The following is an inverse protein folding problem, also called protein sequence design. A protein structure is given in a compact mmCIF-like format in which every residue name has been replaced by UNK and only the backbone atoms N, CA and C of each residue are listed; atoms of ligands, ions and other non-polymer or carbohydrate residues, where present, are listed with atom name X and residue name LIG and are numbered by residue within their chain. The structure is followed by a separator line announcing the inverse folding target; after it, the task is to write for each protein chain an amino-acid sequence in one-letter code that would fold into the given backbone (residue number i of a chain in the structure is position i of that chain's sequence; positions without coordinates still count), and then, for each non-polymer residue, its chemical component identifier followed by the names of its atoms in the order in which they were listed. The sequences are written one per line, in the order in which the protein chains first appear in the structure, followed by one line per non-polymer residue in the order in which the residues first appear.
data_IF_967721623524
#
_entry.id   IF_967721623524
#
_cell.length_a   1.000
_cell.length_b   1.000
_cell.length_c   1.000
_cell.angle_alpha   90.00
_cell.angle_beta   90.00
_cell.angle_gamma   90.00
#
_symmetry.space_group_name_H-M   'P 1'
#
loop_
_entity.id
_entity.type
_entity.pdbx_description
1 polymer ?
#
# COMPACT_ATOMS: atom_id res chain seq x y z
N UNK A 1 24.55 23.50 12.79
CA UNK A 1 23.61 22.11 12.73
C UNK A 1 24.30 21.48 11.56
N UNK A 2 24.18 20.58 11.62
CA UNK A 2 24.40 19.78 9.97
C UNK A 2 23.07 19.39 9.62
N UNK A 3 23.25 19.24 8.33
CA UNK A 3 21.80 19.17 7.55
C UNK A 3 21.01 18.23 7.94
N UNK A 4 21.76 17.30 8.12
CA UNK A 4 21.13 15.82 8.66
C UNK A 4 20.50 16.29 9.77
N UNK A 5 20.50 17.03 10.67
CA UNK A 5 19.41 17.18 12.20
C UNK A 5 18.32 18.02 11.30
N UNK A 6 18.56 19.28 10.71
CA UNK A 6 17.45 20.03 10.01
C UNK A 6 16.40 19.04 9.37
N UNK A 7 16.78 18.01 8.98
CA UNK A 7 15.87 16.84 7.69
C UNK A 7 15.40 16.33 8.57
N UNK A 8 16.33 15.95 9.60
CA UNK A 8 15.08 14.96 10.92
C UNK A 8 14.10 15.61 10.98
N UNK A 9 14.61 17.06 11.84
CA UNK A 9 13.56 17.82 12.68
C UNK A 9 12.46 18.54 11.31
N UNK A 10 12.91 18.56 10.46
CA UNK A 10 11.49 19.12 9.40
C UNK A 10 10.94 17.93 8.79
N UNK A 11 11.56 16.69 8.49
CA UNK A 11 10.60 15.09 8.79
C UNK A 11 9.53 14.79 9.83
N UNK A 12 10.32 15.51 11.11
CA UNK A 12 9.08 15.35 11.86
C UNK A 12 8.45 16.04 12.63
N UNK A 13 8.28 17.74 11.69
CA UNK A 13 7.15 18.47 11.84
C UNK A 13 6.11 18.46 10.71
N UNK A 14 6.83 17.31 9.60
CA UNK A 14 6.01 17.53 8.78
C UNK A 14 4.81 16.11 8.90
N UNK A 15 5.48 14.85 9.66
CA UNK A 15 4.72 14.07 9.78
C UNK A 15 3.90 14.25 11.27
N UNK A 16 4.22 15.03 12.22
CA UNK A 16 3.01 15.43 13.15
C UNK A 16 2.29 16.12 12.75
N UNK A 17 2.43 17.21 11.45
CA UNK A 17 1.34 17.80 10.82
C UNK A 17 0.03 17.18 9.74
N UNK A 18 0.79 15.21 9.66
CA UNK A 18 0.06 14.96 8.38
C UNK A 18 -0.95 13.71 9.72
N UNK A 19 -0.02 13.57 10.92
CA UNK A 19 -1.28 12.44 12.20
C UNK A 19 -1.82 13.49 12.76
N UNK A 20 -1.61 14.66 12.99
CA UNK A 20 -2.73 15.45 13.02
C UNK A 20 -3.60 15.50 12.43
N UNK A 21 -3.48 16.09 10.68
CA UNK A 21 -4.81 15.53 9.98
C UNK A 21 -5.51 14.32 9.82
N UNK A 22 -4.98 13.40 9.86
CA UNK A 22 -5.29 12.21 10.03
C UNK A 22 -6.59 11.92 11.31
N UNK A 23 -5.93 12.87 12.54
CA UNK A 23 -6.97 12.61 13.77
C UNK A 23 -8.02 13.64 13.64
N UNK A 24 -7.50 14.86 12.77
CA UNK A 24 -8.62 15.75 12.82
C UNK A 24 -9.92 15.32 11.80
N UNK A 25 -9.53 14.52 10.53
CA UNK A 25 -10.79 14.07 9.52
C UNK A 25 -10.44 12.41 9.84
N UNK A 26 -11.09 12.13 10.93
CA UNK A 26 -11.26 10.86 10.93
C UNK A 26 -11.99 9.98 9.89
N UNK A 27 -12.86 10.54 9.50
CA UNK A 27 -13.72 10.63 8.31
C UNK A 27 -13.27 10.02 6.84
N UNK A 28 -12.14 10.56 6.56
CA UNK A 28 -10.98 10.15 5.40
C UNK A 28 -10.86 9.41 5.74
N UNK A 29 -10.08 8.83 7.09
CA UNK A 29 -9.10 7.62 7.69
C UNK A 29 -10.39 6.46 7.55
N UNK A 30 -11.51 6.48 8.31
CA UNK A 30 -12.00 5.69 8.85
C UNK A 30 -12.86 5.08 7.06
N UNK A 31 -13.14 5.85 6.06
CA UNK A 31 -13.38 5.88 4.93
C UNK A 31 -12.28 5.17 3.72
N UNK A 32 -10.86 4.92 4.01
CA UNK A 32 -9.95 4.55 3.86
C UNK A 32 -9.91 2.71 4.15
N UNK A 33 -10.32 2.51 5.58
CA UNK A 33 -10.35 1.22 6.43
C UNK A 33 -11.62 0.44 5.90
N UNK A 34 -13.21 1.25 6.09
CA UNK A 34 -13.76 0.69 5.47
C UNK A 34 -13.85 -0.47 4.36
N UNK A 35 -13.47 -0.04 3.33
CA UNK A 35 -13.33 -0.97 1.78
C UNK A 35 -12.82 -2.09 2.69
N UNK A 36 -11.43 -2.18 2.85
CA UNK A 36 -10.31 -3.15 3.09
C UNK A 36 -11.44 -4.65 3.78
N UNK A 37 -12.45 -3.87 5.07
CA UNK A 37 -12.70 -4.47 6.09
C UNK A 37 -14.08 -5.00 5.44
N UNK A 38 -14.96 -4.23 5.04
CA UNK A 38 -16.08 -4.83 4.16
C UNK A 38 -15.48 -5.63 3.35
N UNK A 39 -14.71 -5.53 2.68
CA UNK A 39 -14.08 -6.44 1.27
C UNK A 39 -14.01 -7.95 2.40
N UNK A 40 -13.08 -7.68 3.29
CA UNK A 40 -12.42 -8.82 4.13
C UNK A 40 -13.69 -9.42 4.74
N UNK A 41 -15.07 -9.30 5.27
CA UNK A 41 -16.34 -9.33 5.82
C UNK A 41 -17.20 -10.24 5.15
N UNK A 42 -17.30 -9.49 3.84
CA UNK A 42 -18.07 -9.79 2.41
C UNK A 42 -17.38 -11.25 2.28
N UNK A 43 -16.23 -11.57 1.62
CA UNK A 43 -15.35 -12.48 1.25
C UNK A 43 -15.62 -13.74 2.43
N UNK A 44 -15.02 -13.46 3.31
CA UNK A 44 -15.37 -14.57 4.38
C UNK A 44 -16.64 -14.98 4.84
N UNK A 45 -17.90 -14.06 4.83
CA UNK A 45 -18.64 -14.52 5.60
C UNK A 45 -19.97 -14.64 4.37
N UNK A 46 -20.29 -14.17 3.09
CA UNK A 46 -20.97 -14.07 2.02
C UNK A 46 -20.81 -14.93 0.90
N UNK A 47 -18.92 -14.85 0.37
CA UNK A 47 -18.86 -15.74 -0.07
C UNK A 47 -17.85 -17.04 0.30
N UNK A 48 -17.15 -17.34 1.53
CA UNK A 48 -16.35 -17.93 2.06
C UNK A 48 -16.73 -19.51 1.73
N UNK A 49 -17.71 -19.87 2.07
CA UNK A 49 -18.43 -21.19 1.87
C UNK A 49 -18.33 -21.79 0.24
N UNK A 50 -18.88 -20.89 -0.88
CA UNK A 50 -18.34 -20.90 -2.26
C UNK A 50 -16.92 -20.76 -2.78
N UNK A 51 -15.76 -20.36 -1.78
CA UNK A 51 -14.88 -20.31 -2.57
C UNK A 51 -13.52 -20.71 -1.96
N UNK A 52 -14.16 -21.55 -0.47
CA UNK A 52 -13.09 -22.91 -0.13
C UNK A 52 -13.23 -23.78 -0.86
N UNK A 53 -14.74 -23.93 -1.28
CA UNK A 53 -14.73 -25.24 -2.29
C UNK A 53 -13.72 -25.14 -3.78
N UNK A 54 -13.61 -23.67 -4.56
CA UNK A 54 -12.99 -23.69 -5.43
C UNK A 54 -11.46 -23.38 -5.88
N UNK A 55 -10.77 -23.26 -4.36
CA UNK A 55 -9.69 -23.08 -3.92
C UNK A 55 -8.93 -24.89 -3.42
N UNK A 56 -9.70 -25.33 -2.08
CA UNK A 56 -8.93 -26.81 -1.70
C UNK A 56 -10.26 -28.19 -2.45
N UNK A 57 -11.24 -27.89 -3.07
CA UNK A 57 -11.90 -28.82 -3.31
C UNK A 57 -12.99 -29.31 -2.56
N UNK A 58 -13.21 -30.50 -2.54
CA UNK A 58 -14.83 -30.97 -1.93
C UNK A 58 -14.19 -31.07 -0.16
N UNK A 59 -13.27 -30.85 0.32
CA UNK A 59 -13.20 -30.93 2.10
C UNK A 59 -12.54 -29.43 2.45
N UNK A 60 -12.50 -28.77 1.50
CA UNK A 60 -11.70 -27.06 1.78
C UNK A 60 -12.62 -26.38 3.12
N UNK A 61 -12.42 -26.31 4.19
CA UNK A 61 -13.47 -25.37 4.71
C UNK A 61 -12.60 -23.58 4.85
N UNK A 62 -13.61 -22.95 5.58
CA UNK A 62 -13.67 -21.43 5.39
C UNK A 62 -12.22 -20.91 5.77
N UNK A 63 -11.55 -21.69 6.83
CA UNK A 63 -10.51 -21.30 7.68
C UNK A 63 -9.11 -21.77 6.54
N UNK A 64 -9.46 -22.42 5.56
CA UNK A 64 -8.44 -22.33 4.56
C UNK A 64 -8.81 -21.39 3.35
N UNK A 65 -9.66 -20.57 3.08
CA UNK A 65 -9.95 -19.32 2.57
C UNK A 65 -9.98 -18.00 3.26
N UNK A 66 -9.60 -18.04 4.39
CA UNK A 66 -9.50 -17.07 5.37
C UNK A 66 -8.09 -17.19 5.09
N UNK A 67 -7.49 -17.80 5.52
CA UNK A 67 -5.97 -17.92 5.21
C UNK A 67 -5.16 -17.43 4.21
N UNK A 68 -6.01 -17.94 2.80
CA UNK A 68 -5.87 -17.32 1.13
C UNK A 68 -5.74 -15.69 0.95
N UNK A 69 -6.94 -15.71 1.46
CA UNK A 69 -7.76 -14.01 1.79
C UNK A 69 -6.78 -13.51 1.97
N UNK A 70 -6.66 -13.26 3.41
CA UNK A 70 -5.86 -12.11 4.22
C UNK A 70 -4.74 -11.40 3.63
N UNK A 71 -3.67 -12.33 3.41
CA UNK A 71 -2.35 -11.68 2.64
C UNK A 71 -2.99 -10.37 1.39
N UNK A 72 -3.67 -11.32 0.72
CA UNK A 72 -4.40 -9.95 -0.40
C UNK A 72 -5.32 -8.53 0.21
N UNK A 73 -5.75 -9.27 0.91
CA UNK A 73 -6.66 -7.39 1.89
C UNK A 73 -5.30 -6.87 2.39
N UNK A 74 -4.28 -7.53 3.46
CA UNK A 74 -3.60 -6.95 3.95
C UNK A 74 -2.78 -5.87 2.73
N UNK A 75 -2.29 -6.30 1.27
CA UNK A 75 -2.00 -5.53 0.12
C UNK A 75 -2.57 -4.71 -0.76
N UNK A 76 -3.64 -4.85 -0.66
CA UNK A 76 -5.50 -4.24 -1.02
C UNK A 76 -5.08 -2.96 0.25
N UNK A 77 -5.20 -3.12 1.38
CA UNK A 77 -4.88 -1.70 2.17
C UNK A 77 -4.17 -1.21 1.98
N UNK A 78 -2.75 -1.48 1.94
CA UNK A 78 -2.08 -0.34 1.08
C UNK A 78 -2.01 -0.27 -0.10
N UNK A 79 -2.16 -0.52 -0.90
CA UNK A 79 -2.55 0.19 -2.27
C UNK A 79 -3.62 1.16 -1.94
N UNK A 80 -4.69 1.24 -1.13
CA UNK A 80 -5.67 2.24 -1.29
C UNK A 80 -5.30 3.54 -0.34
N UNK A 81 -4.27 3.14 0.46
CA UNK A 81 -3.80 4.49 1.46
C UNK A 81 -3.14 5.45 0.73
N UNK A 82 -2.03 5.18 -0.70
CA UNK A 82 -1.31 6.40 -1.06
C UNK A 82 -2.11 7.16 -2.14
N UNK A 83 -3.71 6.55 -2.45
CA UNK A 83 -4.35 7.59 -3.21
C UNK A 83 -4.63 8.76 -2.04
N UNK A 84 -5.01 8.46 -1.59
CA UNK A 84 -5.35 9.84 -0.51
C UNK A 84 -4.22 10.71 -0.02
N UNK A 85 -2.85 10.23 -0.23
CA UNK A 85 -1.31 11.12 -0.19
C UNK A 85 -1.40 11.50 -1.55
N UNK A 86 -1.91 11.05 -2.71
CA UNK A 86 -1.56 11.89 -4.10
C UNK A 86 -2.72 13.05 -3.98
N UNK A 87 -3.89 12.72 -3.34
CA UNK A 87 -4.97 13.70 -3.53
C UNK A 87 -4.40 14.99 -2.47
N UNK A 88 -3.98 14.90 -1.38
CA UNK A 88 -2.87 15.11 -0.25
C UNK A 88 -2.04 16.26 -1.15
N UNK A 89 -0.91 15.75 -1.61
CA UNK A 89 0.32 16.49 -2.17
C UNK A 89 -0.33 17.46 -3.10
N UNK A 90 -1.49 16.84 -4.36
CA UNK A 90 -2.02 18.30 -5.64
C UNK A 90 -3.01 19.22 -4.48
N UNK A 91 -3.01 19.09 -3.37
CA UNK A 91 -3.72 20.25 -2.56
C UNK A 91 -3.24 20.75 -1.98
N UNK A 92 -1.67 20.69 -1.23
CA UNK A 92 -1.01 21.35 -0.81
C UNK A 92 0.37 21.91 -2.11
N UNK A 93 0.05 21.38 -3.04
CA UNK A 93 0.61 22.13 -4.70
C UNK A 93 -0.20 23.37 -4.68
N UNK A 94 -1.68 23.38 -5.08
CA UNK A 94 -2.76 24.19 -5.29
C UNK A 94 -2.69 25.03 -4.33
N UNK A 95 -2.62 25.17 -2.99
CA UNK A 95 -2.47 25.83 -1.67
C UNK A 95 -1.13 27.04 -1.59
N UNK A 96 -0.21 26.55 -3.07
CA UNK A 96 1.01 26.98 -3.18
C UNK A 96 1.98 26.79 -1.60
N UNK A 97 1.75 25.77 -1.14
CA UNK A 97 2.36 25.13 -0.29
C UNK A 97 3.43 24.82 0.09
N UNK A 98 3.83 24.00 -0.77
CA UNK A 98 4.92 23.51 -1.72
C UNK A 98 5.88 24.56 -2.44
N UNK A 99 5.06 25.85 -2.73
CA UNK A 99 6.10 27.18 -3.25
C UNK A 99 6.74 27.69 -2.35
N UNK A 100 6.25 27.82 -1.27
CA UNK A 100 6.34 29.00 0.09
C UNK A 100 7.52 27.71 0.86
N UNK A 101 7.44 26.87 0.45
CA UNK A 101 8.84 25.74 1.34
C UNK A 101 10.15 26.07 0.31
N UNK A 102 9.52 26.13 -0.99
CA UNK A 102 10.98 26.40 -2.47
C UNK A 102 11.57 27.67 -1.79
N UNK A 103 11.07 28.64 -1.38
CA UNK A 103 11.70 29.96 -0.69
C UNK A 103 12.37 30.15 0.50
N UNK A 104 11.96 28.96 1.31
CA UNK A 104 12.74 28.72 2.89
C UNK A 104 13.63 27.70 2.43
N UNK A 105 14.79 28.08 3.58
CA UNK A 105 15.91 27.64 3.90
C UNK A 105 15.95 25.94 4.37
N UNK A 106 14.66 25.13 4.05
CA UNK A 106 14.52 24.10 4.21
C UNK A 106 15.10 23.21 3.33
N UNK A 107 15.50 21.48 3.69
CA UNK A 107 15.95 20.75 2.57
C UNK A 107 14.67 20.58 1.39
N UNK A 108 14.72 20.89 0.34
CA UNK A 108 13.89 20.22 -0.57
C UNK A 108 13.13 19.36 -0.27
N UNK A 109 13.71 18.11 -0.72
CA UNK A 109 13.42 16.41 -0.08
C UNK A 109 12.78 16.23 0.81
N UNK A 110 12.82 17.19 1.95
CA UNK A 110 12.56 17.23 3.57
C UNK A 110 10.75 17.07 3.43
N UNK A 111 10.17 18.00 2.51
CA UNK A 111 8.50 18.19 2.02
C UNK A 111 8.43 16.85 1.68
N UNK A 112 8.37 15.96 0.29
CA UNK A 112 8.31 14.60 -0.13
C UNK A 112 8.16 13.46 0.79
N UNK A 113 9.03 13.75 1.60
CA UNK A 113 9.97 12.60 2.93
C UNK A 113 8.58 12.51 3.79
N UNK A 114 8.19 13.75 4.18
CA UNK A 114 7.13 13.87 5.06
C UNK A 114 6.17 13.21 4.77
N UNK A 115 5.56 13.88 3.08
CA UNK A 115 4.20 13.10 2.84
C UNK A 115 4.67 11.44 2.89
N UNK A 116 5.75 10.60 2.19
CA UNK A 116 5.95 9.51 1.92
C UNK A 116 5.98 9.16 3.84
N UNK A 117 6.52 9.83 5.03
CA UNK A 117 6.88 8.58 5.79
C UNK A 117 5.52 9.00 6.66
N UNK A 118 4.68 10.11 6.60
CA UNK A 118 3.32 9.95 7.36
C UNK A 118 2.31 8.81 6.12
N UNK A 119 2.17 9.05 5.22
CA UNK A 119 1.48 7.77 4.53
C UNK A 119 2.00 6.44 4.75
N UNK A 120 3.35 5.84 4.96
CA UNK A 120 3.86 4.75 4.81
C UNK A 120 3.44 4.66 6.47
N UNK A 121 3.17 5.37 7.48
CA UNK A 121 3.23 5.49 8.94
C UNK A 121 1.39 4.84 9.27
N UNK A 122 0.67 5.76 8.17
CA UNK A 122 -0.87 4.96 7.70
C UNK A 122 -1.38 4.06 7.34
N UNK A 123 -0.34 3.16 6.79
CA UNK A 123 -0.10 2.41 5.53
C UNK A 123 -0.21 1.41 6.90
N UNK A 124 0.80 1.47 7.49
CA UNK A 124 1.29 0.34 8.33
C UNK A 124 0.31 0.62 9.64
N UNK A 125 -0.28 1.19 9.91
CA UNK A 125 -1.69 1.47 11.30
C UNK A 125 -2.46 1.06 10.77
N UNK A 126 -3.16 1.06 9.13
CA UNK A 126 -4.39 0.02 8.59
C UNK A 126 -3.80 -1.06 8.38
N UNK A 127 -3.09 -1.63 8.40
CA UNK A 127 -2.32 -3.15 7.96
C UNK A 127 -2.50 -4.04 9.62
N UNK A 128 -1.95 -3.00 10.26
CA UNK A 128 -2.08 -3.68 11.76
C UNK A 128 -3.84 -3.91 12.32
N UNK A 129 -4.32 -2.76 11.94
CA UNK A 129 -6.24 -2.88 12.32
C UNK A 129 -6.59 -3.64 11.91
N UNK A 130 -6.70 -3.92 9.84
CA UNK A 130 -7.27 -5.02 9.21
C UNK A 130 -6.52 -6.06 9.67
N UNK A 131 -5.38 -6.43 9.80
CA UNK A 131 -4.62 -7.79 10.52
C UNK A 131 -4.75 -8.37 11.57
N UNK A 132 -5.37 -7.09 12.57
CA UNK A 132 -5.68 -7.40 14.12
C UNK A 132 -7.57 -8.23 13.97
N UNK A 133 -8.05 -7.44 13.13
CA UNK A 133 -9.81 -7.97 12.81
C UNK A 133 -9.71 -9.42 12.16
N UNK A 134 -8.34 -9.90 10.81
CA UNK A 134 -8.14 -10.83 10.21
C UNK A 134 -7.74 -11.64 11.44
N UNK A 135 -7.16 -11.97 12.12
CA UNK A 135 -6.77 -12.51 13.43
C UNK A 135 -8.28 -12.63 14.39
N UNK A 136 -9.38 -11.68 14.62
CA UNK A 136 -10.20 -12.15 15.06
C UNK A 136 -11.25 -12.71 15.03
N UNK A 137 -11.41 -12.73 13.42
CA UNK A 137 -12.33 -13.58 12.25
C UNK A 137 -11.98 -15.16 12.57
N UNK A 138 -10.51 -15.48 12.63
CA UNK A 138 -10.35 -17.06 12.32
C UNK A 138 -8.80 -17.11 11.67
N UNK A 139 -8.24 -16.03 11.17
CA UNK A 139 -7.01 -16.13 10.74
C UNK A 139 -5.98 -16.50 11.68
N UNK A 140 -4.87 -17.59 11.26
CA UNK A 140 -4.33 -18.20 11.59
C UNK A 140 -2.82 -18.15 11.52
N UNK A 141 -1.54 -18.00 11.25
CA UNK A 141 -0.44 -18.46 11.03
C UNK A 141 0.05 -19.61 11.59
N UNK A 142 0.07 -20.66 11.38
CA UNK A 142 -0.10 -21.84 11.51
C UNK A 142 1.82 -21.92 12.14
N UNK A 143 2.48 -21.57 11.09
CA UNK A 143 3.81 -21.97 11.14
C UNK A 143 5.34 -20.90 10.91
N UNK A 144 4.34 -19.53 10.91
CA UNK A 144 5.43 -18.45 10.90
C UNK A 144 6.27 -18.32 11.93
N UNK A 145 7.80 -17.94 11.88
CA UNK A 145 8.38 -17.59 13.05
C UNK A 145 8.53 -16.13 12.76
N UNK A 146 8.62 -15.77 14.18
CA UNK A 146 9.29 -14.30 14.15
C UNK A 146 9.92 -13.70 13.35
N UNK A 147 10.95 -14.10 12.48
CA UNK A 147 11.58 -13.95 11.27
C UNK A 147 11.08 -13.62 10.12
N UNK A 148 9.86 -14.32 9.91
CA UNK A 148 8.84 -14.30 9.00
C UNK A 148 8.01 -12.94 8.96
N UNK A 149 7.67 -12.93 10.18
CA UNK A 149 6.61 -12.03 10.76
C UNK A 149 7.58 -10.64 10.67
N UNK A 150 9.04 -10.50 10.72
CA UNK A 150 9.44 -9.38 10.67
C UNK A 150 9.58 -9.59 9.21
N UNK A 151 9.99 -10.52 8.02
CA UNK A 151 10.02 -10.55 7.24
C UNK A 151 8.64 -9.96 6.13
N UNK A 152 7.85 -10.36 6.85
CA UNK A 152 6.23 -9.99 6.25
C UNK A 152 6.25 -8.58 6.67
N UNK A 153 6.59 -7.84 7.82
CA UNK A 153 6.62 -6.57 7.37
C UNK A 153 7.05 -5.86 7.09
N UNK A 154 8.36 -6.27 7.02
CA UNK A 154 9.32 -5.27 5.93
C UNK A 154 8.64 -5.16 4.99
N UNK A 155 8.25 -6.38 4.22
CA UNK A 155 7.65 -6.43 2.70
C UNK A 155 6.67 -5.78 2.55
N UNK A 156 5.50 -5.40 3.50
CA UNK A 156 4.45 -4.64 3.53
C UNK A 156 4.97 -3.20 3.62
N UNK A 157 5.74 -2.55 4.42
CA UNK A 157 6.54 -1.28 4.67
C UNK A 157 7.11 -1.10 2.94
N UNK A 158 7.76 -2.13 2.50
CA UNK A 158 7.93 -1.87 1.12
C UNK A 158 7.59 -1.44 -0.05
N UNK A 159 6.23 -2.44 0.27
CA UNK A 159 5.31 -2.18 -0.77
C UNK A 159 4.77 -0.57 -0.30
N UNK A 160 3.31 -0.26 1.13
CA UNK A 160 3.95 1.23 0.76
C UNK A 160 4.96 2.11 0.72
N UNK A 161 6.16 1.82 0.78
CA UNK A 161 7.03 3.21 0.38
C UNK A 161 6.91 2.89 -1.02
N UNK A 162 7.11 1.86 -1.70
CA UNK A 162 7.12 2.10 -3.00
C UNK A 162 5.85 2.60 -3.93
N UNK A 163 4.69 2.65 -3.70
CA UNK A 163 3.40 2.83 -4.20
C UNK A 163 3.18 4.44 -3.37
N UNK A 164 3.70 4.87 -1.87
CA UNK A 164 3.69 6.10 -1.47
C UNK A 164 4.42 7.22 -3.03
N UNK A 165 5.73 6.61 -3.18
CA UNK A 165 6.72 7.31 -4.05
C UNK A 165 5.75 7.47 -5.56
N UNK A 166 5.09 6.68 -5.80
CA UNK A 166 4.47 6.99 -7.19
C UNK A 166 3.42 7.62 -6.79
N UNK A 167 2.48 7.17 -5.48
CA UNK A 167 1.40 8.38 -5.69
C UNK A 167 1.83 9.81 -5.85
N UNK A 168 2.72 10.21 -4.66
CA UNK A 168 3.25 11.49 -4.66
C UNK A 168 4.09 11.99 -6.07
N UNK A 169 4.32 11.43 -6.97
CA UNK A 169 4.32 11.48 -8.53
C UNK A 169 3.60 12.27 -9.12
N UNK A 170 2.11 11.05 -8.88
CA UNK A 170 0.79 11.47 -9.35
C UNK A 170 0.16 12.38 -9.04
N UNK A 171 0.71 12.94 -7.70
CA UNK A 171 -0.11 14.47 -6.89
C UNK A 171 0.32 15.52 -7.76
N UNK A 172 1.89 15.52 -8.01
CA UNK A 172 2.40 16.48 -8.34
C UNK A 172 2.49 16.82 -9.98
N UNK A 173 1.73 15.38 -10.73
CA UNK A 173 1.34 15.56 -12.00
C UNK A 173 0.17 16.35 -12.13
N UNK A 174 -0.70 16.01 -11.32
CA UNK A 174 -2.23 16.47 -11.41
C UNK A 174 -2.35 17.40 -11.33
N UNK A 175 -2.96 18.05 -12.30
CA UNK A 175 -3.74 20.00 -12.53
C UNK A 175 -4.49 20.06 -11.36
N UNK A 176 -4.88 19.37 -10.99
CA UNK A 176 -6.00 19.54 -9.63
C UNK A 176 -6.06 18.19 -8.24
N UNK A 177 -6.44 18.47 -7.32
CA UNK A 177 -6.72 17.18 -6.57
C UNK A 177 -7.71 16.39 -6.89
N UNK A 178 -8.81 16.69 -7.86
CA UNK A 178 -10.10 15.61 -8.70
C UNK A 178 -9.05 14.85 -9.26
N UNK A 179 -8.51 15.42 -9.72
CA UNK A 179 -7.36 14.21 -11.60
C UNK A 179 -6.41 13.55 -10.47
N UNK A 180 -5.70 14.16 -9.68
CA UNK A 180 -4.64 13.05 -8.69
C UNK A 180 -5.71 12.34 -8.25
N UNK A 181 -6.68 12.43 -8.07
CA UNK A 181 -7.50 10.96 -7.08
C UNK A 181 -8.02 10.16 -8.04
N UNK A 182 -8.12 10.39 -9.02
CA UNK A 182 -8.68 10.08 -10.36
C UNK A 182 -7.73 8.71 -10.47
N UNK A 183 -6.72 9.89 -10.98
CA UNK A 183 -5.04 8.33 -11.47
C UNK A 183 -4.47 8.31 -10.59
N UNK A 184 -4.93 8.17 -9.20
CA UNK A 184 -4.16 7.29 -8.25
C UNK A 184 -5.19 6.48 -8.27
N UNK A 185 -6.46 6.38 -8.79
CA UNK A 185 -7.43 4.77 -8.76
C UNK A 185 -6.89 3.96 -8.95
N UNK A 186 -5.93 4.10 -9.92
CA UNK A 186 -5.29 3.22 -10.49
C UNK A 186 -4.87 1.71 -9.61
N UNK A 187 -3.72 2.55 -8.54
CA UNK A 187 -3.06 1.73 -7.46
C UNK A 187 -4.47 1.22 -6.65
N UNK A 188 -5.70 1.35 -6.84
CA UNK A 188 -6.67 0.71 -5.69
C UNK A 188 -6.71 -0.46 -6.75
N UNK A 189 -6.74 -0.04 -7.89
CA UNK A 189 -7.58 -1.39 -9.18
C UNK A 189 -6.60 -2.93 -9.18
N UNK A 190 -4.99 -2.34 -8.92
CA UNK A 190 -4.23 -3.30 -9.07
C UNK A 190 -4.00 -4.67 -8.30
N UNK A 191 -4.65 -4.84 -6.68
CA UNK A 191 -4.26 -5.41 -5.66
C UNK A 191 -5.64 -6.53 -6.45
N UNK A 192 -6.84 -6.10 -6.95
CA UNK A 192 -8.07 -6.76 -7.93
C UNK A 192 -8.20 -7.50 -8.68
N UNK A 193 -6.77 -6.87 -9.81
CA UNK A 193 -6.71 -7.90 -10.92
C UNK A 193 -5.42 -8.95 -10.38
N UNK A 194 -4.87 -9.27 -9.42
CA UNK A 194 -3.95 -10.16 -8.67
C UNK A 194 -4.59 -11.29 -8.42
N UNK A 195 -3.61 -12.15 -7.21
CA UNK A 195 -4.14 -13.33 -7.02
C UNK A 195 -4.43 -13.25 -5.80
N UNK A 196 -5.05 -11.81 -5.18
CA UNK A 196 -5.20 -11.84 -4.11
C UNK A 196 -6.77 -12.45 -3.42
N UNK A 197 -7.51 -12.22 -4.66
CA UNK A 197 -9.09 -12.86 -4.31
C UNK A 197 -9.21 -14.45 -4.61
N UNK A 198 -8.75 -14.54 -6.02
CA UNK A 198 -8.20 -15.92 -6.94
C UNK A 198 -6.96 -16.49 -7.29
N UNK A 199 -7.06 -17.65 -7.02
CA UNK A 199 -5.69 -17.98 -7.91
C UNK A 199 -5.46 -17.98 -9.59
N UNK A 200 -4.25 -17.27 -9.62
CA UNK A 200 -3.95 -16.91 -11.14
C UNK A 200 -4.47 -18.31 -12.07
N UNK A 201 -4.17 -19.67 -11.94
CA UNK A 201 -4.23 -20.77 -12.38
C UNK A 201 -5.84 -20.35 -12.75
N UNK A 202 -6.74 -20.31 -11.81
CA UNK A 202 -8.34 -20.48 -12.22
C UNK A 202 -9.07 -19.08 -12.91
N UNK A 203 -7.90 -17.83 -13.63
CA UNK A 203 -8.09 -16.77 -14.41
C UNK A 203 -8.53 -17.19 -15.85
N UNK A 204 -8.55 -16.84 -16.74
CA UNK A 204 -8.77 -16.62 -18.37
C UNK A 204 -7.31 -16.56 -18.82
N UNK A 205 -6.92 -17.63 -19.14
CA UNK A 205 -5.23 -18.22 -19.77
C UNK A 205 -4.70 -16.85 -20.39
N UNK A 206 -4.99 -15.19 -21.43
CA UNK A 206 -4.68 -14.53 -21.72
C UNK A 206 -4.78 -13.45 -20.91
N UNK A 207 -5.38 -13.73 -19.39
CA UNK A 207 -4.99 -12.53 -18.54
C UNK A 207 -4.12 -13.29 -17.84
N UNK A 208 -3.84 -14.71 -17.39
CA UNK A 208 -3.11 -15.21 -16.54
C UNK A 208 -1.97 -14.23 -16.40
N UNK A 209 -0.72 -14.22 -17.65
CA UNK A 209 0.35 -13.23 -17.32
C UNK A 209 0.47 -12.21 -17.01
N UNK A 210 -0.48 -11.21 -17.36
CA UNK A 210 -0.82 -10.02 -16.49
C UNK A 210 -0.94 -10.20 -15.09
N UNK A 211 -1.88 -11.03 -14.80
CA UNK A 211 -2.16 -10.85 -13.49
C UNK A 211 -0.28 -11.68 -12.44
N UNK A 212 0.23 -12.31 -13.27
CA UNK A 212 1.36 -13.25 -12.66
C UNK A 212 2.56 -12.14 -12.52
N UNK A 213 2.31 -11.57 -13.20
CA UNK A 213 3.84 -10.23 -13.56
C UNK A 213 3.99 -9.20 -13.19
N UNK A 214 2.15 -8.83 -12.45
CA UNK A 214 1.76 -7.44 -11.83
C UNK A 214 2.47 -7.41 -10.38
N UNK A 215 2.96 -6.16 -9.98
CA UNK A 215 3.58 -5.90 -8.48
C UNK A 215 3.10 -6.35 -7.14
N UNK A 216 1.61 -6.90 -7.56
CA UNK A 216 1.12 -6.89 -6.26
C UNK A 216 1.30 -9.11 -5.97
N UNK A 217 0.84 -9.91 -7.12
CA UNK A 217 0.67 -11.14 -7.40
C UNK A 217 2.05 -11.56 -7.02
N UNK A 218 3.27 -11.06 -6.41
CA UNK A 218 4.53 -11.63 -6.62
C UNK A 218 4.57 -10.84 -4.76
N UNK A 219 4.06 -9.98 -4.61
CA UNK A 219 3.63 -9.38 -3.17
C UNK A 219 3.13 -10.55 -2.50
N UNK A 220 1.81 -10.63 -2.94
CA UNK A 220 1.19 -11.36 -2.46
C UNK A 220 1.22 -12.90 -1.65
N UNK A 221 1.91 -13.01 -3.19
CA UNK A 221 2.14 -14.72 -2.98
C UNK A 221 4.06 -15.15 -1.71
N UNK A 222 4.95 -13.78 -2.15
CA UNK A 222 5.69 -13.58 -0.71
C UNK A 222 5.08 -13.65 0.31
N UNK A 223 3.95 -12.95 0.69
CA UNK A 223 3.27 -12.51 2.19
C UNK A 223 2.85 -13.82 2.58
N UNK A 224 2.05 -14.97 1.25
CA UNK A 224 1.47 -15.96 1.63
C UNK A 224 2.14 -16.85 1.96
N UNK A 225 3.63 -16.93 1.40
CA UNK A 225 4.83 -18.04 1.75
C UNK A 225 5.04 -18.06 3.38
N UNK A 226 5.17 -16.06 3.69
CA UNK A 226 6.11 -16.34 4.94
C UNK A 226 5.11 -15.93 5.82
N UNK A 227 3.76 -15.93 5.82
CA UNK A 227 2.72 -16.53 7.12
C UNK A 227 1.98 -17.64 6.64
N UNK A 228 2.24 -18.63 6.20
CA UNK A 228 1.97 -19.75 5.90
C UNK A 228 2.14 -21.16 5.72
N UNK A 229 4.07 -20.52 5.34
CA UNK A 229 4.68 -21.66 4.63
C UNK A 229 4.52 -22.14 3.54
N UNK A 230 3.65 -21.27 2.40
CA UNK A 230 3.81 -21.96 1.36
C UNK A 230 5.13 -21.47 0.18
N UNK A 231 5.36 -22.23 -0.92
CA UNK A 231 6.78 -22.08 -1.27
C UNK A 231 6.59 -20.92 -1.67
N UNK A 232 7.81 -19.76 -1.15
CA UNK A 232 7.80 -18.31 -2.11
C UNK A 232 8.47 -18.55 -3.24
N UNK A 233 9.07 -19.60 -3.78
CA UNK A 233 10.01 -19.86 -4.93
C UNK A 233 10.39 -18.61 -5.18
N UNK A 234 10.62 -17.62 -6.99
CA UNK A 234 10.99 -16.60 -7.20
C UNK A 234 10.01 -15.46 -6.62
N UNK A 235 8.83 -15.38 -6.13
CA UNK A 235 8.10 -14.23 -6.11
C UNK A 235 8.73 -13.35 -5.41
N UNK A 236 9.53 -13.83 -4.11
CA UNK A 236 10.45 -12.71 -3.04
C UNK A 236 11.14 -12.13 -3.97
N UNK A 237 11.87 -12.20 -4.88
CA UNK A 237 12.85 -11.23 -5.62
C UNK A 237 12.22 -11.07 -6.34
N UNK A 238 11.45 -10.99 -7.58
CA UNK A 238 10.26 -10.54 -7.91
C UNK A 238 9.84 -9.34 -7.58
N UNK A 239 8.95 -9.34 -6.28
CA UNK A 239 8.10 -8.43 -5.12
C UNK A 239 9.54 -7.56 -4.74
N UNK A 240 10.40 -7.52 -4.03
CA UNK A 240 11.48 -7.17 -4.05
C UNK A 240 11.91 -6.05 -5.63
N UNK A 241 12.39 -6.42 -6.19
CA UNK A 241 12.58 -6.12 -7.46
C UNK A 241 11.50 -4.79 -8.10
N UNK A 242 10.08 -5.26 -8.00
CA UNK A 242 9.19 -4.39 -8.46
C UNK A 242 8.94 -3.27 -7.27
N UNK A 243 9.32 -3.83 -5.79
CA UNK A 243 9.40 -2.34 -5.32
C UNK A 243 10.23 -1.73 -4.96
N UNK A 244 11.65 -2.09 -5.02
CA UNK A 244 12.88 -1.05 -5.64
C UNK A 244 12.26 -0.07 -6.83
N UNK A 245 12.62 -0.71 -7.76
CA UNK A 245 11.99 -0.01 -9.17
C UNK A 245 10.91 0.52 -9.25
N UNK A 246 9.79 0.34 -8.57
CA UNK A 246 8.54 1.55 -8.17
C UNK A 246 9.28 2.66 -7.35
N UNK A 247 9.82 2.57 -6.20
CA UNK A 247 10.73 3.01 -5.30
C UNK A 247 11.47 4.44 -5.91
N UNK A 248 12.28 3.70 -6.31
CA UNK A 248 13.41 4.75 -7.24
C UNK A 248 12.86 5.11 -8.03
N UNK A 249 11.60 4.74 -9.53
CA UNK A 249 11.02 5.39 -10.01
C UNK A 249 10.31 6.85 -9.47
N UNK A 250 9.61 6.25 -8.43
CA UNK A 250 8.87 6.93 -8.32
C UNK A 250 9.25 8.36 -7.44
N UNK A 251 10.40 8.11 -6.67
CA UNK A 251 11.63 9.27 -6.40
C UNK A 251 12.11 9.96 -7.29
N UNK A 252 12.74 9.35 -8.02
CA UNK A 252 13.07 10.66 -9.50
C UNK A 252 12.12 11.15 -10.05
N UNK A 253 10.73 10.71 -10.32
CA UNK A 253 9.73 11.11 -10.90
C UNK A 253 9.27 12.29 -10.11
N UNK A 254 8.85 12.02 -8.82
CA UNK A 254 8.30 13.08 -7.90
C UNK A 254 9.70 14.11 -7.67
N UNK A 255 10.96 13.82 -7.53
CA UNK A 255 12.10 14.93 -7.10
C UNK A 255 12.20 15.80 -8.86
N UNK A 256 12.04 15.42 -9.83
CA UNK A 256 11.75 15.69 -11.08
C UNK A 256 10.87 16.79 -11.31
N UNK A 257 9.79 16.41 -11.03
CA UNK A 257 8.45 17.43 -10.94
C UNK A 257 8.66 18.80 -9.81
N UNK A 258 9.21 18.22 -8.50
CA UNK A 258 9.04 19.30 -8.12
C UNK A 258 10.37 20.61 -8.07
N UNK A 259 11.19 20.17 -8.87
CA UNK A 259 12.36 21.03 -9.51
C UNK A 259 11.97 21.66 -10.28
N UNK A 260 10.76 21.78 -11.44
CA UNK A 260 9.95 21.85 -12.66
C UNK A 260 9.72 22.99 -11.85
N UNK A 261 9.30 24.86 -12.47
CA UNK A 261 8.77 25.70 -12.11
C UNK A 261 7.32 25.47 -12.07
N UNK A 262 6.32 25.74 -11.29
CA UNK A 262 4.88 25.84 -11.42
C UNK A 262 4.69 26.61 -12.36
N UNK A 263 3.94 26.53 -13.53
CA UNK A 263 3.04 27.30 -13.94
C UNK A 263 1.93 27.90 -13.26
#
# INVERSE_FOLDING_TARGET
MSSLTLALRDSHTMLRRNLLHARRYPSLTLNILLTPIVLLLLFVYVFGDVMSAGIGGSGAERSDYIAYLVPGILLMTIGATPAGTAVGVAIDMAEGIIARFRTMAIHRPSVLIGHVVGSVLQSVMSVVLVGAIALAIGFRSTDASALEWLAAFGLLVLVATAFTWIAVGIGMAGPNAEAAGNNAMSLVILPLISSAFVPVDAMPGWFQPIAEYQPFTPAIETLRGLLLGSEIGNNGWLATGWCLGLAVLGYFWSTALFRRDPR
#
